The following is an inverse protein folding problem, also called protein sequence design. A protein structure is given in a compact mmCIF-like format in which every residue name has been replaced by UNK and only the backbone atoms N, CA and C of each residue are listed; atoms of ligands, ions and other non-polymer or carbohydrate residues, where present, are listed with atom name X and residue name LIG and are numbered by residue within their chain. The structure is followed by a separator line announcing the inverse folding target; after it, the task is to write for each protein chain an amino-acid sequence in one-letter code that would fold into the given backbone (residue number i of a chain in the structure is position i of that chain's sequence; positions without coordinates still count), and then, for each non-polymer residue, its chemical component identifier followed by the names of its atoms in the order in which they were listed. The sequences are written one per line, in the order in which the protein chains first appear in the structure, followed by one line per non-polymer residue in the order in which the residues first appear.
data_IF_510428432527
#
_entry.id   IF_510428432527
#
_cell.length_a   1.000
_cell.length_b   1.000
_cell.length_c   1.000
_cell.angle_alpha   90.00
_cell.angle_beta   90.00
_cell.angle_gamma   90.00
#
_symmetry.space_group_name_H-M   'P 1'
#
loop_
_entity.id
_entity.type
_entity.pdbx_description
1 polymer ?
#
# COMPACT_ATOMS: atom_id res chain seq x y z
N UNK A 1 -5.55 -8.21 -5.92
CA UNK A 1 -4.85 -7.99 -5.42
C UNK A 1 -5.49 -8.14 -4.09
N UNK A 2 -4.63 -8.65 -3.17
CA UNK A 2 -5.09 -9.14 -1.21
C UNK A 2 -4.51 -7.95 -0.07
N UNK A 3 -5.34 -7.53 -0.01
CA UNK A 3 -5.08 -6.93 1.16
C UNK A 3 -5.47 -7.53 2.81
N UNK A 4 -3.97 -8.01 3.44
CA UNK A 4 -3.88 -8.90 4.22
C UNK A 4 -3.81 -7.62 5.45
N UNK A 5 -4.82 -7.94 6.16
CA UNK A 5 -5.18 -6.63 7.58
C UNK A 5 -4.94 -7.82 9.16
N UNK A 6 -4.37 -9.14 8.85
CA UNK A 6 -4.04 -10.13 9.77
C UNK A 6 -2.85 -10.09 10.28
N UNK A 7 -1.66 -8.97 10.86
CA UNK A 7 -0.21 -9.16 10.85
C UNK A 7 0.38 -9.21 11.98
N UNK A 8 -0.52 -9.37 12.82
CA UNK A 8 -0.53 -8.97 14.49
C UNK A 8 -0.01 -11.00 14.88
N UNK A 9 1.44 -10.10 14.89
CA UNK A 9 2.74 -11.72 15.86
C UNK A 9 3.30 -11.75 14.85
N UNK A 10 3.28 -11.40 13.72
CA UNK A 10 4.02 -11.68 12.27
C UNK A 10 5.63 -10.32 11.99
N UNK A 11 6.36 -11.41 11.56
CA UNK A 11 7.72 -10.54 11.30
C UNK A 11 7.67 -9.51 10.50
N UNK A 12 7.37 -8.29 10.70
CA UNK A 12 7.05 -7.13 9.39
C UNK A 12 8.70 -6.45 9.31
N UNK A 13 9.25 -6.34 9.67
CA UNK A 13 10.50 -5.51 9.61
C UNK A 13 11.21 -5.73 8.24
N UNK A 14 10.69 -6.38 7.54
CA UNK A 14 10.95 -6.03 5.93
C UNK A 14 9.56 -5.37 5.51
N UNK A 15 9.17 -4.79 5.76
CA UNK A 15 8.29 -3.84 5.43
C UNK A 15 8.67 -2.03 5.25
N UNK A 16 8.41 -1.31 4.47
CA UNK A 16 8.30 -0.08 4.48
C UNK A 16 7.03 0.82 5.45
N UNK A 17 7.54 1.27 6.40
CA UNK A 17 6.25 2.01 7.39
C UNK A 17 6.16 3.27 6.96
N UNK A 18 4.93 3.28 6.32
CA UNK A 18 4.18 4.81 6.09
C UNK A 18 3.47 5.32 7.19
N UNK A 19 2.98 6.17 7.85
CA UNK A 19 2.44 6.95 8.51
C UNK A 19 1.46 7.67 8.18
N UNK A 20 0.31 7.85 8.18
CA UNK A 20 -0.89 8.90 7.32
C UNK A 20 -2.28 8.95 7.82
N UNK A 21 -2.76 10.41 8.62
CA UNK A 21 -4.01 10.22 9.26
C UNK A 21 -4.23 9.32 10.23
N UNK A 22 -3.31 9.04 10.97
CA UNK A 22 -2.90 8.29 12.54
C UNK A 22 -3.13 6.65 11.74
N UNK A 23 -3.06 6.39 10.89
CA UNK A 23 -2.61 4.72 10.21
C UNK A 23 -1.47 4.30 9.76
N UNK A 24 -0.92 3.24 10.06
CA UNK A 24 0.08 2.49 9.87
C UNK A 24 0.34 1.79 8.96
N UNK A 25 0.69 2.47 7.54
CA UNK A 25 0.72 1.14 6.36
C UNK A 25 2.01 0.44 6.11
N UNK A 26 1.90 -1.04 6.08
CA UNK A 26 3.24 -1.44 5.76
C UNK A 26 3.21 -1.73 4.29
N UNK A 27 4.26 -1.57 3.80
CA UNK A 27 4.42 -1.74 2.37
C UNK A 27 5.27 -2.50 1.83
N UNK A 28 5.24 -3.88 1.23
CA UNK A 28 6.25 -5.00 0.80
C UNK A 28 7.19 -4.52 -0.29
N UNK A 29 8.34 -4.50 0.53
CA UNK A 29 9.40 -4.34 -0.46
C UNK A 29 9.63 -4.23 -2.36
N UNK A 30 9.41 -5.62 -2.05
CA UNK A 30 8.72 -5.79 -3.79
C UNK A 30 8.04 -5.18 -4.60
N UNK A 31 7.11 -4.04 -3.62
CA UNK A 31 6.89 -2.89 -4.33
C UNK A 31 7.27 -1.91 -4.49
N UNK A 32 7.83 -1.63 -3.45
CA UNK A 32 8.90 -0.18 -3.44
C UNK A 32 9.42 -0.35 -4.94
N UNK A 33 9.55 -1.60 -5.50
CA UNK A 33 10.95 -1.32 -6.99
C UNK A 33 9.99 -0.92 -8.30
N UNK A 34 8.65 -1.37 -7.29
CA UNK A 34 7.49 -0.76 -9.20
C UNK A 34 6.92 0.39 -8.72
N UNK A 35 6.81 0.70 -7.91
CA UNK A 35 5.80 1.82 -7.40
C UNK A 35 6.59 3.10 -7.28
N UNK A 36 6.13 4.18 -8.11
CA UNK A 36 6.77 5.45 -8.17
C UNK A 36 5.70 6.55 -6.89
N UNK A 37 4.15 6.17 -7.26
CA UNK A 37 3.48 6.59 -6.27
C UNK A 37 2.31 5.79 -5.74
N UNK A 38 2.16 5.37 -4.27
CA UNK A 38 1.16 4.08 -3.21
C UNK A 38 -0.02 5.67 -2.99
N UNK A 39 -1.25 5.62 -3.60
CA UNK A 39 -2.16 6.16 -2.95
C UNK A 39 -3.03 5.58 -2.08
N UNK A 40 -3.73 5.76 -1.03
CA UNK A 40 -4.19 5.09 0.02
C UNK A 40 -5.50 5.88 0.38
N UNK A 41 -6.94 5.08 0.24
CA UNK A 41 -7.98 6.28 -0.18
C UNK A 41 -8.64 5.18 0.99
N UNK A 42 -9.25 5.70 2.10
CA UNK A 42 -10.34 5.20 3.15
C UNK A 42 -11.79 5.44 3.09
N UNK A 43 -12.82 5.31 2.28
CA UNK A 43 -14.02 5.75 1.84
C UNK A 43 -14.82 4.99 3.07
N UNK A 44 -15.41 5.94 3.68
CA UNK A 44 -16.62 5.36 4.20
C UNK A 44 -18.06 6.48 3.68
N UNK A 45 -18.41 5.17 3.77
CA UNK A 45 -20.56 5.39 2.91
C UNK A 45 -21.50 4.59 3.91
N UNK A 46 -22.48 5.11 4.25
CA UNK A 46 -23.33 4.99 4.82
C UNK A 46 -23.03 4.12 6.58
N UNK A 47 -22.59 2.51 5.95
CA UNK A 47 -22.10 2.07 7.30
C UNK A 47 -20.90 1.30 6.88
N UNK A 48 -20.48 1.07 5.19
CA UNK A 48 -19.49 0.61 4.56
C UNK A 48 -18.25 1.45 4.54
N UNK A 49 -16.95 0.27 5.17
CA UNK A 49 -16.06 1.16 4.96
C UNK A 49 -15.08 0.34 3.91
N UNK A 50 -14.90 1.14 2.96
CA UNK A 50 -13.81 0.23 2.02
C UNK A 50 -12.05 1.08 1.63
N UNK A 51 -11.37 0.28 1.34
CA UNK A 51 -10.01 0.67 1.60
C UNK A 51 -9.48 0.37 0.22
N UNK A 52 -9.27 1.74 -1.09
CA UNK A 52 -8.95 1.60 -2.09
C UNK A 52 -7.43 2.02 -2.03
N UNK A 53 -7.09 1.24 -2.75
CA UNK A 53 -5.12 1.31 -3.03
C UNK A 53 -4.69 1.73 -4.07
N UNK A 54 -4.20 2.15 -4.59
CA UNK A 54 -3.40 2.82 -6.21
C UNK A 54 -2.33 2.77 -6.20
N UNK A 55 -1.57 2.00 -7.03
CA UNK A 55 0.13 1.72 -7.10
C UNK A 55 -0.05 2.39 -8.35
N UNK A 56 0.41 3.55 -8.66
CA UNK A 56 1.65 4.05 -9.73
C UNK A 56 2.91 3.62 -10.36
N UNK A 57 2.49 2.39 -11.63
CA UNK A 57 4.07 1.59 -11.50
C UNK A 57 5.14 2.60 -12.75
N UNK A 58 6.19 2.55 -12.14
CA UNK A 58 7.22 3.14 -12.67
C UNK A 58 7.28 2.22 -14.14
N UNK A 59 6.90 2.61 -15.06
CA UNK A 59 7.06 2.55 -16.16
C UNK A 59 8.29 3.06 -17.21
N UNK A 60 9.41 2.40 -16.63
CA UNK A 60 10.52 2.23 -18.05
C UNK A 60 10.06 1.65 -18.80
N UNK A 61 9.69 2.61 -19.60
CA UNK A 61 10.02 2.58 -21.53
C UNK A 61 11.30 2.94 -21.60
N UNK A 62 12.30 1.88 -22.03
CA UNK A 62 13.54 2.11 -22.58
C UNK A 62 13.22 2.78 -23.53
N UNK A 63 14.64 3.66 -24.35
CA UNK A 63 14.19 4.10 -25.93
C UNK A 63 14.84 2.57 -25.99
N UNK A 64 13.54 2.69 -27.38
CA UNK A 64 13.56 1.65 -28.17
C UNK A 64 14.52 1.97 -29.25
#
# INVERSE_FOLDING_TARGET
MSVDTYLKGKNTSQYMRVEQDGLQILVAGGLQRFAERIELDAKKFLFWRSFDVWVEAKHAHGPT
#
